data_IF_533314143382
#
_entry.id   IF_533314143382
#
_cell.length_a   1.000
_cell.length_b   1.000
_cell.length_c   1.000
_cell.angle_alpha   90.00
_cell.angle_beta   90.00
_cell.angle_gamma   90.00
#
_symmetry.space_group_name_H-M   'P 1'
#
loop_
_entity.id
_entity.type
_entity.pdbx_description
1 polymer ?
#
# COMPACT_ATOMS: atom_id res chain seq x y z
N UNK A 1 -15.31 -0.63 19.59
CA UNK A 1 -14.78 -1.34 19.34
C UNK A 1 -15.74 -3.12 18.51
N UNK A 2 -15.90 -2.67 17.26
CA UNK A 2 -15.99 -4.11 16.49
C UNK A 2 -15.13 -5.27 15.90
N UNK A 3 -15.20 -6.24 16.28
CA UNK A 3 -14.11 -7.20 15.46
C UNK A 3 -14.80 -8.09 14.96
N UNK A 4 -13.81 -9.23 13.80
CA UNK A 4 -14.08 -10.67 13.53
C UNK A 4 -15.09 -10.02 12.33
N UNK A 5 -15.70 -11.17 11.61
CA UNK A 5 -16.73 -11.21 10.76
C UNK A 5 -17.84 -10.26 11.00
N UNK A 6 -18.64 -9.33 10.44
CA UNK A 6 -19.45 -8.49 10.67
C UNK A 6 -19.96 -8.12 9.75
N UNK A 7 -20.96 -8.27 9.88
CA UNK A 7 -21.98 -7.61 8.67
C UNK A 7 -23.05 -6.41 9.23
N UNK A 8 -23.47 -5.03 8.66
CA UNK A 8 -24.29 -4.60 9.39
C UNK A 8 -25.24 -4.36 8.01
N UNK A 9 -26.41 -3.61 8.97
CA UNK A 9 -27.63 -3.69 7.53
C UNK A 9 -27.01 -2.03 7.14
N UNK A 10 -26.54 -1.11 7.78
CA UNK A 10 -26.99 0.35 7.79
C UNK A 10 -25.37 0.58 7.59
N UNK A 11 -24.96 2.34 7.69
CA UNK A 11 -23.96 3.22 7.76
C UNK A 11 -23.30 3.00 8.94
N UNK A 12 -22.01 2.74 8.70
CA UNK A 12 -20.91 2.75 10.00
C UNK A 12 -19.93 4.45 10.08
N UNK A 13 -20.32 4.96 10.89
CA UNK A 13 -19.35 6.01 11.39
C UNK A 13 -18.12 5.66 12.63
N UNK A 14 -17.11 5.52 12.04
CA UNK A 14 -15.98 5.18 13.07
C UNK A 14 -15.54 6.73 13.11
N UNK A 15 -16.09 7.35 14.60
CA UNK A 15 -15.42 8.54 15.13
C UNK A 15 -14.09 8.62 15.39
N UNK A 16 -13.83 9.62 15.84
CA UNK A 16 -12.44 9.77 16.38
C UNK A 16 -11.74 9.35 17.45
N UNK A 17 -11.14 8.70 17.90
CA UNK A 17 -10.62 7.80 18.78
C UNK A 17 -11.29 6.10 18.94
N UNK A 18 -12.32 6.15 17.77
CA UNK A 18 -13.19 4.55 17.62
C UNK A 18 -11.96 4.32 16.69
N UNK A 19 -12.28 2.39 17.02
CA UNK A 19 -11.47 1.63 16.07
C UNK A 19 -12.79 0.46 15.53
N UNK A 20 -12.50 0.57 14.22
CA UNK A 20 -13.20 -0.88 13.34
C UNK A 20 -12.22 -1.95 12.83
N UNK A 21 -12.40 -3.26 13.52
CA UNK A 21 -11.68 -4.38 13.73
C UNK A 21 -11.73 -5.19 12.43
N UNK A 22 -11.31 -5.40 11.01
CA UNK A 22 -11.50 -6.22 10.22
C UNK A 22 -11.15 -7.18 10.07
N UNK A 23 -11.52 -8.48 10.01
CA UNK A 23 -11.38 -9.62 9.54
C UNK A 23 -11.94 -9.91 7.75
N UNK A 24 -13.48 -10.49 7.82
CA UNK A 24 -13.81 -10.43 6.86
C UNK A 24 -15.62 -9.45 7.31
N UNK A 25 -15.34 -8.30 6.85
CA UNK A 25 -16.38 -7.18 7.31
C UNK A 25 -17.43 -7.04 6.14
N UNK A 26 -18.16 -6.94 6.16
CA UNK A 26 -19.39 -6.49 5.36
C UNK A 26 -19.97 -4.81 6.04
N UNK A 27 -20.17 -4.02 5.32
CA UNK A 27 -20.86 -2.40 5.75
C UNK A 27 -21.74 -2.87 4.93
N UNK A 28 -22.97 -2.63 4.99
CA UNK A 28 -24.51 -2.54 3.98
C UNK A 28 -24.94 -1.39 3.78
N UNK A 29 -24.30 -0.36 4.33
CA UNK A 29 -24.25 0.83 3.45
C UNK A 29 -22.87 1.84 3.50
N UNK A 30 -23.11 3.09 3.97
CA UNK A 30 -22.00 3.65 3.67
C UNK A 30 -20.86 3.64 5.02
N UNK A 31 -19.99 3.54 4.81
CA UNK A 31 -18.54 3.81 5.49
C UNK A 31 -18.20 5.36 6.03
N UNK A 32 -18.14 5.84 7.01
CA UNK A 32 -17.10 7.34 7.12
C UNK A 32 -16.19 6.65 7.95
N UNK A 33 -14.83 7.31 7.98
CA UNK A 33 -13.61 6.91 9.10
C UNK A 33 -12.78 8.34 9.30
N UNK A 34 -13.40 8.41 10.64
CA UNK A 34 -12.72 9.62 11.25
C UNK A 34 -11.97 9.06 12.53
N UNK A 35 -11.82 7.84 12.39
CA UNK A 35 -10.88 7.12 13.73
C UNK A 35 -9.53 5.95 12.78
N UNK A 36 -9.94 5.25 13.44
CA UNK A 36 -8.97 3.75 12.71
C UNK A 36 -9.67 2.79 12.47
N UNK A 37 -9.94 2.06 11.20
CA UNK A 37 -10.50 0.96 10.54
C UNK A 37 -8.88 0.36 10.36
N UNK A 38 -8.74 -0.70 11.12
CA UNK A 38 -8.13 -1.94 11.58
C UNK A 38 -8.07 -3.40 10.77
N UNK A 39 -7.06 -3.07 9.66
CA UNK A 39 -7.44 -4.44 8.59
C UNK A 39 -6.81 -5.48 9.06
N UNK A 40 -6.17 -6.07 10.37
CA UNK A 40 -5.15 -7.17 10.95
C UNK A 40 -6.17 -7.65 11.68
N UNK A 41 -6.37 -9.03 11.61
CA UNK A 41 -6.57 -10.12 12.86
C UNK A 41 -5.65 -10.32 13.37
N UNK A 42 -6.18 -11.58 14.57
CA UNK A 42 -5.06 -11.87 15.07
C UNK A 42 -4.07 -12.84 14.85
N UNK A 43 -2.98 -12.42 15.08
CA UNK A 43 -1.76 -13.03 14.30
C UNK A 43 -1.08 -11.98 13.41
N UNK A 44 -1.98 -11.40 12.78
CA UNK A 44 -1.22 -10.19 11.74
C UNK A 44 -1.10 -10.63 10.34
N UNK A 45 -1.67 -11.66 10.49
CA UNK A 45 -2.44 -11.91 8.60
C UNK A 45 -2.67 -11.89 7.32
N UNK A 46 -2.16 -11.15 6.62
CA UNK A 46 -2.84 -10.42 5.31
C UNK A 46 -3.70 -11.42 5.01
N UNK A 47 -5.15 -11.33 4.22
CA UNK A 47 -6.07 -11.41 3.79
C UNK A 47 -7.35 -11.32 4.24
N UNK A 48 -7.32 -10.45 5.07
CA UNK A 48 -8.85 -9.88 5.85
C UNK A 48 -9.27 -8.87 4.38
N UNK A 49 -10.85 -8.71 4.54
CA UNK A 49 -11.17 -7.93 3.06
C UNK A 49 -12.48 -7.23 3.85
N UNK A 50 -12.18 -5.78 3.58
CA UNK A 50 -13.31 -5.01 4.30
C UNK A 50 -14.95 -4.54 2.98
N UNK A 51 -15.39 -5.25 2.84
CA UNK A 51 -16.30 -4.17 1.49
C UNK A 51 -17.60 -3.73 2.34
N UNK A 52 -17.38 -2.29 1.38
CA UNK A 52 -18.44 -1.21 1.51
C UNK A 52 -19.43 -1.02 0.31
N UNK A 53 -20.90 -1.79 1.01
CA UNK A 53 -21.58 -1.59 -0.39
C UNK A 53 -22.14 -0.02 -0.65
N UNK A 54 -22.02 0.65 0.23
CA UNK A 54 -22.21 1.69 -0.46
C UNK A 54 -21.12 3.06 -0.37
N UNK A 55 -21.06 4.13 0.08
CA UNK A 55 -20.23 4.78 -0.29
C UNK A 55 -18.57 5.13 0.91
N UNK A 56 -17.58 5.40 0.63
CA UNK A 56 -16.71 5.55 1.63
C UNK A 56 -15.80 7.03 1.41
N UNK A 57 -16.35 7.41 3.18
CA UNK A 57 -15.57 8.94 3.09
C UNK A 57 -14.55 8.88 4.17
N UNK A 58 -13.99 9.12 3.93
CA UNK A 58 -12.26 9.60 4.56
C UNK A 58 -12.53 10.64 5.06
N UNK A 59 -12.63 10.82 6.90
CA UNK A 59 -12.24 11.81 7.44
C UNK A 59 -10.85 11.69 8.55
N UNK A 60 -9.84 12.28 7.45
CA UNK A 60 -8.78 12.06 8.49
C UNK A 60 -7.99 10.60 9.18
N UNK A 61 -8.94 9.48 8.92
CA UNK A 61 -8.94 8.60 9.49
C UNK A 61 -7.49 7.67 9.19
N UNK A 62 -7.20 6.91 10.10
CA UNK A 62 -6.84 5.86 9.70
C UNK A 62 -6.84 4.44 9.26
N UNK A 63 -6.20 4.22 7.91
CA UNK A 63 -6.26 2.33 7.90
C UNK A 63 -5.20 1.88 7.74
N UNK A 64 -5.47 0.96 8.51
CA UNK A 64 -4.08 -0.25 8.35
C UNK A 64 -4.38 -1.51 7.60
N UNK A 65 -3.42 -2.21 7.00
CA UNK A 65 -3.28 -2.87 6.07
C UNK A 65 -1.92 -4.02 6.60
N UNK A 66 -2.97 -5.18 6.62
CA UNK A 66 -1.13 -6.67 6.53
C UNK A 66 -0.83 -6.64 4.89
N UNK A 67 0.39 -6.82 4.37
CA UNK A 67 0.75 -7.45 3.26
C UNK A 67 1.76 -8.52 3.49
N UNK A 68 2.01 -9.45 2.89
CA UNK A 68 3.51 -10.13 2.27
C UNK A 68 4.41 -9.36 1.20
N UNK A 69 4.86 -8.79 1.34
CA UNK A 69 5.37 -7.47 0.43
C UNK A 69 6.64 -8.06 -0.31
N UNK A 70 6.20 -8.19 -1.63
CA UNK A 70 6.27 -8.91 -2.86
C UNK A 70 6.21 -8.30 -4.19
N UNK A 71 5.93 -9.29 -5.20
CA UNK A 71 5.27 -8.92 -6.43
C UNK A 71 3.78 -9.02 -7.01
N UNK A 72 2.97 -8.47 -7.42
CA UNK A 72 1.93 -7.88 -7.89
C UNK A 72 0.60 -9.11 -6.88
N UNK A 73 1.19 -10.38 -6.77
CA UNK A 73 0.00 -11.49 -6.51
C UNK A 73 0.55 -11.76 -5.10
N UNK A 74 1.08 -10.48 -4.42
CA UNK A 74 1.51 -10.66 -2.71
C UNK A 74 -0.12 -11.02 -2.24
N UNK A 75 0.12 -11.64 -0.76
CA UNK A 75 -0.88 -11.80 0.09
C UNK A 75 -0.99 -10.31 0.57
N UNK A 76 -2.34 -9.67 0.81
CA UNK A 76 -2.59 -8.41 1.24
C UNK A 76 -4.00 -8.37 1.67
N UNK A 77 -4.35 -7.72 2.66
CA UNK A 77 -5.88 -6.98 2.64
C UNK A 77 -6.27 -6.14 2.01
N UNK A 78 -7.52 -6.35 1.57
CA UNK A 78 -8.17 -5.84 0.75
C UNK A 78 -9.79 -4.79 1.09
N UNK A 79 -9.67 -3.11 0.57
CA UNK A 79 -11.01 -2.85 1.07
C UNK A 79 -11.62 -3.18 -0.76
N UNK A 80 -12.76 -3.07 -0.78
CA UNK A 80 -13.89 -2.76 -1.62
C UNK A 80 -14.74 -2.06 -1.74
N UNK A 81 -14.98 -1.06 -2.20
CA UNK A 81 -16.22 0.22 -2.49
C UNK A 81 -16.38 -0.26 -3.37
N UNK A 82 -17.78 -0.45 -3.47
CA UNK A 82 -18.71 -0.40 -4.54
C UNK A 82 -19.73 0.61 -5.33
N UNK A 83 -19.22 1.60 -4.19
CA UNK A 83 -20.18 2.94 -4.87
C UNK A 83 -18.54 4.15 -4.66
N UNK A 84 -18.79 4.98 -3.92
CA UNK A 84 -17.50 6.05 -4.67
C UNK A 84 -16.78 6.06 -3.24
N UNK A 85 -15.37 6.79 -3.45
CA UNK A 85 -14.86 7.61 -2.76
C UNK A 85 -14.80 9.13 -2.78
N UNK A 86 -14.38 9.29 -0.77
CA UNK A 86 -14.51 10.65 -0.94
C UNK A 86 -13.54 11.32 0.48
N UNK A 87 -12.99 12.54 0.21
CA UNK A 87 -12.15 12.78 1.33
C UNK A 87 -10.84 12.24 2.10
N UNK A 88 -10.16 11.97 2.65
CA UNK A 88 -8.71 12.31 3.14
C UNK A 88 -8.37 10.82 4.32
N UNK A 89 -8.20 9.60 3.66
CA UNK A 89 -7.30 8.39 4.52
C UNK A 89 -5.82 8.42 4.37
N UNK A 90 -5.44 8.44 6.03
CA UNK A 90 -4.49 7.84 5.63
C UNK A 90 -3.93 6.43 6.43
N UNK A 91 -2.94 6.33 5.41
CA UNK A 91 -2.65 4.74 4.81
C UNK A 91 -1.68 3.95 5.70
N UNK A 92 -1.33 3.00 6.74
CA UNK A 92 -0.43 2.54 7.24
C UNK A 92 -0.67 0.75 6.49
N UNK A 93 0.62 0.36 6.16
CA UNK A 93 1.01 -0.87 5.75
C UNK A 93 2.25 -1.77 6.19
N UNK A 94 1.68 -2.82 6.74
CA UNK A 94 2.15 -3.60 8.05
C UNK A 94 2.82 -4.62 6.71
N UNK A 95 4.24 -4.99 6.84
CA UNK A 95 4.84 -5.75 6.29
C UNK A 95 5.14 -7.12 6.97
N UNK A 96 4.17 -8.14 7.00
CA UNK A 96 4.14 -9.28 7.43
C UNK A 96 5.07 -10.86 6.25
N UNK A 97 6.68 -10.51 6.94
CA UNK A 97 7.53 -11.39 6.37
C UNK A 97 7.90 -10.97 5.17
N UNK A 98 7.26 -10.27 4.33
CA UNK A 98 7.48 -10.28 2.88
C UNK A 98 9.18 -9.31 2.22
N UNK A 99 9.97 -10.40 1.61
CA UNK A 99 11.31 -10.00 1.51
C UNK A 99 11.44 -9.05 0.19
N UNK A 100 10.24 -8.44 -0.19
CA UNK A 100 10.50 -7.25 -1.36
C UNK A 100 10.56 -8.16 -2.74
N UNK A 101 9.88 -7.50 -3.96
CA UNK A 101 10.05 -7.55 -5.15
C UNK A 101 9.58 -6.69 -5.95
N UNK A 102 9.85 -6.25 -7.27
CA UNK A 102 9.46 -5.67 -8.01
C UNK A 102 8.41 -5.69 -8.93
N UNK A 103 7.24 -4.89 -8.97
CA UNK A 103 5.65 -5.17 -9.14
C UNK A 103 6.07 -4.63 -10.52
N UNK A 104 4.80 -5.03 -11.54
CA UNK A 104 4.68 -4.72 -12.83
C UNK A 104 3.42 -4.04 -12.48
N UNK A 105 2.64 -4.73 -12.08
CA UNK A 105 0.45 -3.84 -12.05
C UNK A 105 0.57 -3.07 -10.64
N UNK A 106 1.17 -3.65 -9.88
CA UNK A 106 1.58 -3.36 -8.04
C UNK A 106 0.32 -4.24 -7.58
N UNK A 107 0.61 -4.25 -6.11
CA UNK A 107 0.03 -5.17 -5.33
C UNK A 107 -1.52 -4.25 -4.93
N UNK A 108 -2.65 -4.86 -5.24
CA UNK A 108 -4.22 -4.11 -5.19
C UNK A 108 -4.29 -4.21 -3.71
N UNK A 109 -4.80 -2.53 -2.44
CA UNK A 109 -5.33 -2.31 -1.23
C UNK A 109 -6.71 -1.90 -1.87
N UNK A 110 -7.12 -1.32 -2.43
CA UNK A 110 -8.74 -0.74 -2.87
C UNK A 110 -8.73 -1.02 -3.63
N UNK A 111 -10.14 -1.34 -4.44
CA UNK A 111 -10.77 -1.56 -5.26
C UNK A 111 -12.00 -0.98 -5.24
N UNK A 112 -12.51 0.10 -6.13
CA UNK A 112 -13.85 1.06 -6.09
C UNK A 112 -14.29 1.25 -7.52
N UNK A 113 -15.48 0.83 -7.09
CA UNK A 113 -16.79 0.54 -8.27
C UNK A 113 -17.40 1.76 -8.76
N UNK A 114 -17.33 2.87 -8.12
CA UNK A 114 -17.70 4.26 -8.61
C UNK A 114 -16.54 5.04 -8.57
N UNK A 115 -17.08 6.10 -8.63
CA UNK A 115 -16.15 7.36 -8.49
C UNK A 115 -14.79 7.53 -7.30
N UNK A 116 -13.63 7.39 -7.48
CA UNK A 116 -12.58 7.33 -7.05
C UNK A 116 -11.71 9.44 -6.23
N UNK A 117 -12.66 9.50 -6.16
CA UNK A 117 -12.43 10.77 -5.56
C UNK A 117 -11.66 11.14 -4.62
N UNK A 118 -11.52 10.19 -3.39
CA UNK A 118 -10.96 9.90 -2.11
C UNK A 118 -9.70 9.82 -2.34
N UNK A 119 -8.51 10.39 -1.79
CA UNK A 119 -7.51 10.42 -1.30
C UNK A 119 -6.93 9.81 -0.33
N UNK A 120 -6.04 8.63 -0.57
CA UNK A 120 -5.36 7.75 0.41
C UNK A 120 -3.38 7.90 0.20
N UNK A 121 -3.11 8.00 1.21
CA UNK A 121 -1.70 8.83 1.52
C UNK A 121 -1.40 7.89 2.87
N UNK A 122 0.14 7.15 2.13
CA UNK A 122 0.84 6.18 3.47
C UNK A 122 1.50 7.58 4.09
N UNK A 123 0.97 7.19 5.79
CA UNK A 123 1.53 7.68 6.54
C UNK A 123 2.82 8.15 6.72
N UNK A 124 3.65 6.83 6.36
CA UNK A 124 5.11 7.16 5.85
C UNK A 124 6.00 7.53 4.60
N UNK A 125 5.10 7.98 4.21
CA UNK A 125 5.31 7.98 2.29
C UNK A 125 5.58 6.73 1.79
N UNK A 126 6.29 5.50 2.15
CA UNK A 126 6.75 4.66 2.07
C UNK A 126 6.37 3.14 2.58
N UNK A 127 6.85 2.19 2.16
CA UNK A 127 6.80 1.04 3.07
C UNK A 127 8.30 0.34 2.31
N UNK A 128 8.93 -0.33 3.15
CA UNK A 128 10.01 -1.54 2.91
C UNK A 128 9.92 -2.56 2.93
N UNK A 129 10.21 -3.37 1.85
CA UNK A 129 10.62 -5.21 1.65
C UNK A 129 11.92 -4.77 1.55
N UNK A 130 12.75 -5.69 2.33
CA UNK A 130 14.17 -6.36 1.93
C UNK A 130 14.70 -5.06 1.09
N UNK A 131 15.69 -5.21 -0.39
CA UNK A 131 15.79 -4.43 -1.20
C UNK A 131 14.95 -3.24 -1.46
N UNK A 132 13.51 -3.21 -1.76
CA UNK A 132 12.78 -2.42 -2.58
C UNK A 132 11.73 -1.86 -1.17
N UNK A 133 11.30 -0.78 -2.01
CA UNK A 133 10.32 0.44 -1.29
C UNK A 133 9.52 0.46 -2.45
N UNK A 134 8.30 0.34 -1.45
CA UNK A 134 7.06 0.61 -1.86
C UNK A 134 5.94 2.17 -1.55
N UNK A 135 5.44 2.36 -2.65
CA UNK A 135 4.46 3.42 -2.82
C UNK A 135 2.97 3.16 -2.87
N UNK A 136 2.20 4.24 -2.74
CA UNK A 136 0.53 3.73 -2.92
C UNK A 136 0.59 4.58 -3.82
N UNK A 137 -0.49 4.70 -5.24
CA UNK A 137 -0.82 5.53 -5.94
C UNK A 137 -1.86 4.28 -6.95
N UNK A 138 -2.32 4.99 -7.38
CA UNK A 138 -3.50 4.77 -8.57
C UNK A 138 -2.97 3.58 -9.32
N UNK A 139 -4.02 3.01 -9.55
CA UNK A 139 -3.89 2.38 -10.99
C UNK A 139 -4.19 2.67 -12.46
N UNK A 140 -4.23 2.27 -13.89
CA UNK A 140 -4.09 2.97 -15.08
C UNK A 140 -5.01 2.31 -15.64
N UNK A 141 -5.51 2.81 -16.78
CA UNK A 141 -6.42 2.35 -17.49
C UNK A 141 -7.88 1.92 -16.94
N UNK A 142 -7.97 0.94 -16.98
CA UNK A 142 -9.34 0.44 -16.75
C UNK A 142 -9.15 0.18 -14.76
N UNK A 143 -8.28 -0.10 -14.43
CA UNK A 143 -7.87 0.04 -12.84
C UNK A 143 -7.26 1.65 -12.30
N UNK A 144 -7.64 2.73 -12.69
CA UNK A 144 -7.30 3.94 -12.82
C UNK A 144 -8.19 4.47 -11.42
N UNK A 145 -9.18 3.49 -10.94
CA UNK A 145 -10.24 4.06 -9.55
C UNK A 145 -9.52 3.44 -8.38
N UNK A 146 -8.67 2.21 -8.95
CA UNK A 146 -7.70 1.41 -7.63
C UNK A 146 -6.66 1.72 -7.28
N UNK A 147 -6.04 1.43 -5.64
CA UNK A 147 -5.17 1.81 -4.95
C UNK A 147 -4.14 0.86 -5.28
N UNK A 148 -2.71 0.94 -5.37
CA UNK A 148 -2.19 -0.06 -5.32
C UNK A 148 -0.52 0.18 -4.71
N UNK A 149 -0.19 -0.64 -4.33
CA UNK A 149 1.50 -0.92 -3.63
C UNK A 149 2.20 -0.69 -4.90
N UNK A 150 3.16 -0.22 -5.30
CA UNK A 150 4.32 -0.36 -6.41
C UNK A 150 5.67 -0.53 -5.85
N UNK A 151 6.48 -1.06 -6.51
CA UNK A 151 7.92 -0.93 -6.28
C UNK A 151 8.37 0.03 -6.99
N UNK A 152 7.90 0.21 -8.29
CA UNK A 152 8.37 0.78 -9.25
C UNK A 152 8.12 2.47 -9.06
N UNK A 153 9.34 3.22 -9.62
CA UNK A 153 9.31 4.70 -8.94
C UNK A 153 9.59 5.18 -10.79
N UNK A 154 8.48 6.36 -11.08
CA UNK A 154 8.24 6.71 -12.15
C UNK A 154 8.97 8.35 -12.04
N UNK A 155 9.43 8.77 -11.33
CA UNK A 155 10.40 9.91 -11.13
C UNK A 155 9.65 10.83 -10.47
N UNK A 156 8.45 10.63 -10.05
CA UNK A 156 7.53 11.29 -9.27
C UNK A 156 7.65 11.03 -7.81
N UNK A 157 8.21 11.71 -6.97
CA UNK A 157 7.76 11.29 -5.43
C UNK A 157 6.84 11.23 -4.58
N UNK A 158 6.61 10.58 -3.52
CA UNK A 158 5.48 10.46 -2.56
C UNK A 158 4.72 12.11 -2.51
N UNK A 159 5.57 13.07 -2.38
CA UNK A 159 5.25 14.24 -2.31
C UNK A 159 4.44 14.84 -3.38
N UNK A 160 5.23 14.75 -4.41
CA UNK A 160 4.35 15.25 -6.31
C UNK A 160 3.29 14.43 -6.76
N UNK A 161 3.03 12.76 -5.81
CA UNK A 161 1.49 12.53 -6.05
C UNK A 161 0.36 13.38 -6.14
N UNK A 162 0.24 14.61 -7.06
CA UNK A 162 -1.07 15.59 -6.71
C UNK A 162 -2.05 15.33 -7.82
N UNK A 163 -2.10 14.20 -8.70
CA UNK A 163 -3.02 13.87 -9.30
C UNK A 163 -3.08 12.54 -9.99
N UNK A 164 -4.27 12.18 -9.55
CA UNK A 164 -4.39 10.68 -9.51
C UNK A 164 -4.65 10.20 -10.69
N UNK A 165 -5.65 11.52 -11.61
CA UNK A 165 -5.58 11.24 -13.26
C UNK A 165 -4.66 11.63 -14.39
N UNK A 166 -3.41 11.81 -14.03
CA UNK A 166 -2.20 11.76 -14.77
C UNK A 166 -1.22 10.97 -14.58
N UNK A 167 -1.13 10.65 -13.24
CA UNK A 167 -0.02 9.57 -13.25
C UNK A 167 -0.21 8.08 -12.67
N UNK A 168 -0.43 7.33 -13.36
CA UNK A 168 -0.95 6.02 -12.68
C UNK A 168 0.28 5.35 -12.87
N UNK A 169 0.74 4.35 -11.84
CA UNK A 169 1.81 3.70 -12.11
C UNK A 169 2.03 3.12 -13.58
N UNK A 170 2.95 3.80 -14.00
CA UNK A 170 3.55 3.16 -15.23
C UNK A 170 4.10 1.81 -15.42
N UNK A 171 3.41 0.90 -15.56
CA UNK A 171 3.77 -0.38 -16.12
C UNK A 171 4.56 -0.24 -17.01
N UNK A 172 6.34 0.58 -16.90
CA UNK A 172 6.70 0.49 -17.73
C UNK A 172 7.93 -1.10 -17.27
N UNK A 173 8.17 -1.87 -17.66
CA UNK A 173 8.90 -3.03 -17.99
C UNK A 173 10.37 -2.61 -17.59
N UNK A 174 10.81 -1.93 -17.99
CA UNK A 174 12.00 -1.05 -18.47
C UNK A 174 12.38 0.12 -17.11
N UNK A 175 11.34 0.56 -16.59
CA UNK A 175 11.47 1.67 -15.43
C UNK A 175 12.41 1.28 -14.09
N UNK A 176 13.32 1.91 -13.39
CA UNK A 176 14.20 1.62 -12.27
C UNK A 176 13.17 1.34 -11.41
N UNK A 177 14.19 0.23 -10.63
CA UNK A 177 13.48 -0.52 -9.59
C UNK A 177 13.94 0.67 -8.66
N UNK A 178 13.02 0.71 -7.41
CA UNK A 178 13.45 1.61 -6.33
C UNK A 178 13.70 1.01 -5.10
N UNK A 179 15.15 0.92 -4.79
CA UNK A 179 15.74 -0.22 -4.04
C UNK A 179 16.18 0.64 -2.45
N UNK A 180 16.24 0.23 -1.93
CA UNK A 180 16.83 0.55 -0.46
C UNK A 180 18.17 1.09 -0.33
N UNK A 181 18.45 2.50 -0.06
CA UNK A 181 19.73 2.95 0.21
C UNK A 181 20.49 1.99 0.24
N UNK A 182 20.50 1.22 1.33
CA UNK A 182 21.09 0.35 2.21
C UNK A 182 21.98 -1.03 0.82
N UNK A 183 20.92 -1.17 0.24
CA UNK A 183 21.66 -2.30 -1.08
C UNK A 183 22.90 -1.77 -1.79
N UNK A 184 22.56 -0.31 -2.46
CA UNK A 184 23.97 0.16 -3.20
C UNK A 184 25.49 0.93 -2.20
N UNK A 185 25.15 0.53 -0.82
CA UNK A 185 26.38 0.69 -0.07
C UNK A 185 27.11 -0.70 0.08
N UNK A 186 26.08 -1.59 0.48
CA UNK A 186 26.72 -3.21 0.27
C UNK A 186 27.32 -3.03 -0.99
N UNK A 187 26.90 -2.95 -2.22
CA UNK A 187 27.78 -3.23 -3.62
C UNK A 187 29.03 -2.62 -3.90
N UNK A 188 28.80 -1.30 -2.98
CA UNK A 188 30.12 -0.22 -3.32
C UNK A 188 31.36 -0.88 -2.31
N UNK A 189 30.69 -1.56 -0.99
CA UNK A 189 31.76 -1.64 -0.41
C UNK A 189 32.26 -3.30 -1.02
N UNK A 190 31.37 -4.24 -1.74
CA UNK A 190 32.05 -5.50 -2.25
C UNK A 190 33.36 -5.02 -2.96
N UNK A 191 33.10 -3.90 -3.94
CA UNK A 191 33.39 -3.10 -5.30
C UNK A 191 34.97 -2.90 -4.67
N UNK A 192 34.96 -2.27 -3.29
CA UNK A 192 35.98 -1.96 -2.91
C UNK A 192 36.68 -2.25 -2.12
N UNK A 193 36.25 -3.54 -1.45
CA UNK A 193 36.74 -4.69 -0.91
C UNK A 193 37.68 -5.55 -2.30
N UNK A 194 37.32 -5.72 -2.94
CA UNK A 194 37.68 -6.60 -4.33
C UNK A 194 39.12 -5.83 -5.04
N UNK A 195 38.91 -4.41 -4.87
CA UNK A 195 40.27 -3.75 -5.35
C UNK A 195 40.92 -3.67 -4.61
N UNK A 196 40.87 -3.74 -3.24
CA UNK A 196 41.96 -3.72 -1.94
C UNK A 196 42.90 -4.94 -2.50
N UNK A 197 42.04 -6.00 -2.67
CA UNK A 197 42.86 -7.47 -3.12
C UNK A 197 43.67 -7.19 -4.50
N UNK A 198 42.82 -6.60 -5.26
CA UNK A 198 44.10 -6.43 -6.67
C UNK A 198 45.29 -5.84 -6.69
N UNK A 199 45.50 -4.79 -5.92
CA UNK A 199 46.36 -4.10 -5.31
C UNK A 199 47.57 -4.55 -4.60
N UNK A 200 47.47 -5.86 -3.67
CA UNK A 200 48.68 -6.30 -2.90
C UNK A 200 49.08 -7.39 -3.72
N UNK A 201 48.38 -7.55 -4.77
CA UNK A 201 49.13 -8.76 -5.35
C UNK A 201 50.31 -8.58 -6.56
N UNK A 202 50.49 -7.07 -7.11
CA UNK A 202 51.11 -6.54 -7.76
C UNK A 202 52.52 -6.03 -7.63
N UNK A 203 52.30 -5.31 -5.59
CA UNK A 203 53.67 -5.19 -5.05
C UNK A 203 54.56 -6.24 -4.67
N UNK A 204 55.12 -6.96 -5.11
CA UNK A 204 56.01 -7.97 -4.85
C UNK A 204 56.94 -8.45 -5.52
#
# INVERSE_FOLDING_TARGET
VMSGNVTTAGDVNVMPGGTLRVAKTTVGCNLENGGTVQMNSEGGKPGNVLTVNGNYTGNNGLMTFNATLGGDNSPTDKMNVKGDTQGNTRVRVDNIGGVGAQTVNGIELIEVGGNSAGNFALTTGTVEAGAYVYTLAKGKGNDEKNWYLTSKWDGVTPADTPDPINNPPVVDPEGPSVYRPEAGSYISNIAAANSLFSHRLHDR
#
